data_IF_658674434766
#
_entry.id   IF_658674434766
#
_cell.length_a   1.000
_cell.length_b   1.000
_cell.length_c   1.000
_cell.angle_alpha   90.00
_cell.angle_beta   90.00
_cell.angle_gamma   90.00
#
_symmetry.space_group_name_H-M   'P 1'
#
loop_
_entity.id
_entity.type
_entity.pdbx_description
1 polymer ?
#
# COMPACT_ATOMS: atom_id res chain seq x y z
N UNK A 1 5.57 19.99 7.69
CA UNK A 1 6.04 19.47 6.38
C UNK A 1 6.57 20.14 5.52
N UNK A 2 8.00 20.43 5.53
CA UNK A 2 8.91 21.00 5.24
C UNK A 2 8.41 21.68 3.34
N UNK A 3 9.15 22.77 2.95
CA UNK A 3 9.19 23.24 1.65
C UNK A 3 9.37 21.94 0.21
N UNK A 4 10.26 21.26 0.66
CA UNK A 4 10.65 20.63 -0.17
C UNK A 4 10.01 19.31 -0.28
N UNK A 5 9.35 18.70 0.53
CA UNK A 5 8.14 17.77 0.72
C UNK A 5 6.80 18.36 -0.30
N UNK A 6 6.33 19.67 -0.09
CA UNK A 6 5.57 20.43 -0.88
C UNK A 6 6.13 20.56 -2.51
N UNK A 7 6.84 20.77 -2.75
CA UNK A 7 8.01 20.99 -3.99
C UNK A 7 7.50 19.84 -4.34
N UNK A 8 8.18 18.48 -4.26
CA UNK A 8 8.05 17.24 -4.44
C UNK A 8 6.61 16.99 -4.92
N UNK A 9 5.64 16.89 -3.95
CA UNK A 9 4.31 16.59 -4.93
C UNK A 9 3.19 17.20 -5.56
N UNK A 10 4.35 18.69 -5.80
CA UNK A 10 3.63 18.93 -6.76
C UNK A 10 4.16 18.88 -8.29
N UNK A 11 5.73 18.21 -8.23
CA UNK A 11 6.33 17.33 -9.49
C UNK A 11 5.39 16.09 -9.46
N UNK A 12 4.91 15.54 -8.51
CA UNK A 12 4.42 14.27 -9.13
C UNK A 12 3.18 14.41 -9.59
N UNK A 13 2.03 15.60 -8.93
CA UNK A 13 1.01 15.57 -9.23
C UNK A 13 1.09 15.90 -11.16
N UNK A 14 1.86 17.19 -11.29
CA UNK A 14 2.42 17.70 -12.57
C UNK A 14 2.68 16.20 -13.63
N UNK A 15 3.65 15.20 -13.30
CA UNK A 15 3.98 13.95 -13.94
C UNK A 15 2.82 13.24 -14.30
N UNK A 16 2.11 12.70 -13.57
CA UNK A 16 0.36 12.48 -13.38
C UNK A 16 -0.65 12.84 -13.96
N UNK A 17 -0.82 13.93 -14.26
CA UNK A 17 -1.79 15.25 -14.85
C UNK A 17 -0.83 15.58 -16.23
N UNK A 18 -0.18 15.54 -16.48
CA UNK A 18 0.32 15.17 -18.10
C UNK A 18 0.29 14.50 -18.82
N UNK A 19 0.15 12.78 -18.30
CA UNK A 19 -0.42 12.09 -18.69
C UNK A 19 -1.58 11.60 -19.51
N UNK A 20 -1.81 11.45 -20.51
CA UNK A 20 -2.99 11.01 -21.13
C UNK A 20 -3.45 9.55 -21.01
N UNK A 21 -2.45 8.54 -20.59
CA UNK A 21 -2.63 6.85 -20.72
C UNK A 21 -4.17 6.99 -19.72
N UNK A 22 -4.40 5.55 -19.93
CA UNK A 22 -6.03 5.06 -19.28
C UNK A 22 -5.27 4.86 -17.45
N UNK A 23 -4.40 4.73 -17.32
CA UNK A 23 -3.86 4.36 -16.30
C UNK A 23 -3.68 6.07 -15.11
N UNK A 24 -3.11 7.14 -16.06
CA UNK A 24 -3.29 8.22 -15.82
C UNK A 24 -4.41 8.99 -15.38
N UNK A 25 -5.84 8.82 -16.17
CA UNK A 25 -7.17 9.25 -16.03
C UNK A 25 -7.68 8.30 -14.51
N UNK A 26 -7.80 7.24 -14.74
CA UNK A 26 -8.10 6.27 -13.52
C UNK A 26 -7.65 6.61 -12.12
N UNK A 27 -6.02 6.89 -12.22
CA UNK A 27 -5.54 7.56 -10.96
C UNK A 27 -6.16 9.23 -10.89
N UNK A 28 -6.48 10.34 -11.78
CA UNK A 28 -6.81 11.22 -11.59
C UNK A 28 -8.40 11.62 -10.91
N UNK A 29 -9.10 10.21 -11.36
CA UNK A 29 -10.13 9.82 -10.67
C UNK A 29 -10.45 9.70 -9.24
N UNK A 30 -9.59 8.53 -8.88
CA UNK A 30 -9.20 8.58 -7.60
C UNK A 30 -8.65 9.56 -6.20
N UNK A 31 -7.88 10.58 -7.04
CA UNK A 31 -7.59 11.38 -6.69
C UNK A 31 -8.18 12.91 -6.54
N UNK A 32 -9.46 12.73 -7.20
CA UNK A 32 -10.09 13.49 -7.26
C UNK A 32 -11.07 13.73 -6.06
N UNK A 33 -11.33 15.11 -5.00
CA UNK A 33 -11.99 15.38 -4.24
C UNK A 33 -13.57 14.84 -4.56
N UNK A 34 -13.73 13.88 -3.97
CA UNK A 34 -15.28 13.50 -4.23
C UNK A 34 -16.33 13.40 -3.16
N UNK A 35 -17.67 14.44 -2.98
CA UNK A 35 -18.24 14.43 -1.53
C UNK A 35 -18.79 13.26 -1.21
N UNK A 36 -18.97 12.14 -2.31
CA UNK A 36 -19.73 10.89 -1.86
C UNK A 36 -18.51 10.29 -1.99
N UNK A 37 -18.90 9.15 -0.74
CA UNK A 37 -18.18 8.46 -0.04
C UNK A 37 -18.34 6.93 -1.35
N UNK A 38 -19.45 6.91 -1.38
CA UNK A 38 -19.72 5.28 -2.18
C UNK A 38 -19.01 6.27 -3.62
N UNK A 39 -18.98 6.70 -4.40
CA UNK A 39 -18.51 7.14 -5.75
C UNK A 39 -17.23 7.10 -5.48
N UNK A 40 -16.23 7.66 -4.27
CA UNK A 40 -14.73 7.53 -3.96
C UNK A 40 -14.74 6.07 -3.81
N UNK A 41 -14.90 5.60 -3.16
CA UNK A 41 -14.83 3.46 -3.02
C UNK A 41 -15.07 3.10 -4.52
N UNK A 42 -15.84 3.39 -5.16
CA UNK A 42 -16.11 3.07 -6.83
C UNK A 42 -15.14 3.27 -7.90
N UNK A 43 -14.20 4.26 -7.73
CA UNK A 43 -13.17 5.20 -8.53
C UNK A 43 -11.93 4.17 -8.27
N UNK A 44 -11.77 3.80 -6.91
CA UNK A 44 -10.60 3.39 -6.00
C UNK A 44 -10.95 1.82 -7.02
N UNK A 45 -11.97 1.21 -7.02
CA UNK A 45 -12.30 -0.20 -7.46
C UNK A 45 -11.75 -0.27 -8.68
N UNK A 46 -12.90 1.06 -9.14
CA UNK A 46 -12.38 1.05 -10.86
C UNK A 46 -10.96 1.16 -11.60
N UNK A 47 -10.17 1.62 -10.31
CA UNK A 47 -8.95 1.90 -11.33
C UNK A 47 -7.66 0.11 -10.31
N UNK A 48 -8.20 -0.31 -8.89
CA UNK A 48 -7.58 -1.92 -8.78
C UNK A 48 -7.94 -2.29 -10.05
N UNK A 49 -9.08 -2.08 -10.55
CA UNK A 49 -9.73 -3.47 -11.40
C UNK A 49 -8.53 -3.46 -13.29
N UNK A 50 -8.40 -2.18 -12.91
CA UNK A 50 -7.38 -1.91 -14.10
C UNK A 50 -5.70 -2.37 -13.75
N UNK A 51 -5.71 -2.29 -12.89
CA UNK A 51 -4.16 -2.57 -11.95
C UNK A 51 -3.80 -3.89 -12.41
N UNK A 52 -4.64 -4.37 -11.99
CA UNK A 52 -4.93 -6.14 -12.43
C UNK A 52 -4.88 -6.67 -13.36
N UNK A 53 -4.89 -5.81 -14.80
CA UNK A 53 -4.35 -6.09 -15.89
C UNK A 53 -3.06 -6.62 -16.38
N UNK A 54 -2.90 -7.79 -17.32
CA UNK A 54 -1.72 -8.13 -17.62
C UNK A 54 -0.52 -6.97 -18.43
N UNK A 55 -1.78 -6.22 -19.59
CA UNK A 55 -1.69 -5.55 -20.34
C UNK A 55 -1.51 -3.98 -19.54
N UNK A 56 -1.46 -3.67 -18.56
CA UNK A 56 -1.58 -2.55 -17.98
C UNK A 56 -0.33 -2.11 -17.32
N UNK A 57 0.81 -3.26 -17.48
CA UNK A 57 2.21 -3.13 -16.72
C UNK A 57 3.01 -1.80 -17.41
N UNK A 58 3.00 -2.15 -18.49
CA UNK A 58 3.88 -0.63 -18.96
C UNK A 58 3.54 0.82 -18.73
N UNK A 59 2.47 0.87 -19.05
CA UNK A 59 1.53 2.40 -18.14
C UNK A 59 1.57 2.61 -16.45
N UNK A 60 1.55 1.65 -16.23
CA UNK A 60 1.58 1.34 -14.42
C UNK A 60 3.00 2.33 -14.22
N UNK A 61 4.28 1.17 -14.36
CA UNK A 61 5.06 1.55 -14.72
C UNK A 61 5.76 3.14 -14.99
N UNK A 62 5.50 3.34 -15.96
CA UNK A 62 5.48 5.22 -16.27
C UNK A 62 5.44 5.94 -15.07
N UNK A 63 4.29 5.43 -14.01
CA UNK A 63 3.75 6.22 -13.27
C UNK A 63 3.64 6.08 -11.72
N UNK A 64 4.18 4.80 -11.60
CA UNK A 64 3.70 4.12 -9.96
C UNK A 64 4.79 4.13 -9.11
N UNK A 65 6.09 5.64 -9.42
CA UNK A 65 6.67 6.52 -8.43
C UNK A 65 5.68 7.69 -8.18
N UNK A 66 5.55 8.49 -8.70
CA UNK A 66 4.35 9.69 -8.87
C UNK A 66 3.04 8.94 -8.11
N UNK A 67 2.39 7.99 -8.78
CA UNK A 67 1.21 7.45 -7.99
C UNK A 67 1.74 6.70 -6.51
N UNK A 68 2.29 6.21 -6.14
CA UNK A 68 2.76 5.63 -4.81
C UNK A 68 3.05 6.56 -4.00
N UNK A 69 3.77 7.56 -4.26
CA UNK A 69 3.74 8.97 -3.56
C UNK A 69 2.39 9.44 -3.15
N UNK A 70 1.46 9.63 -3.92
CA UNK A 70 0.55 10.56 -3.84
C UNK A 70 -0.68 9.37 -3.13
N UNK A 71 -0.99 8.78 -3.39
CA UNK A 71 -1.81 7.72 -2.89
C UNK A 71 -1.09 7.26 -1.56
N UNK A 72 -0.02 7.33 -1.11
CA UNK A 72 0.51 6.91 0.00
C UNK A 72 0.18 8.54 0.99
N UNK A 73 0.35 9.86 0.27
CA UNK A 73 0.05 10.66 1.11
C UNK A 73 -1.84 10.74 1.46
N UNK A 74 -2.38 10.28 0.71
CA UNK A 74 -4.19 9.94 0.48
C UNK A 74 -4.07 9.55 1.85
N UNK A 75 -3.49 8.30 1.97
CA UNK A 75 -3.64 7.23 3.05
C UNK A 75 -3.39 7.61 4.41
N UNK A 76 -2.47 8.81 4.39
CA UNK A 76 -2.03 9.11 5.59
C UNK A 76 -2.82 10.51 6.09
N UNK A 77 -3.56 11.29 5.01
CA UNK A 77 -4.55 11.83 5.23
C UNK A 77 -5.96 11.08 6.42
N UNK A 78 -6.39 11.73 7.25
CA UNK A 78 -7.63 11.55 8.06
C UNK A 78 -9.12 11.26 7.33
N UNK A 79 -8.77 9.74 6.31
CA UNK A 79 -9.35 9.22 5.78
C UNK A 79 -10.38 8.17 6.52
N UNK A 80 -11.82 8.21 5.65
CA UNK A 80 -12.41 6.96 6.47
C UNK A 80 -11.94 5.56 6.24
N UNK A 81 -12.10 4.72 6.92
CA UNK A 81 -11.25 3.25 7.29
C UNK A 81 -11.01 2.32 5.65
N UNK A 82 -12.34 2.49 5.41
CA UNK A 82 -12.76 1.90 4.19
C UNK A 82 -11.76 2.35 2.96
N UNK A 83 -11.78 3.71 2.83
CA UNK A 83 -11.11 4.40 1.70
C UNK A 83 -9.58 4.18 1.82
N UNK A 84 -8.66 3.96 2.96
CA UNK A 84 -7.53 3.99 3.38
C UNK A 84 -7.31 2.31 2.70
N UNK A 85 -8.11 1.10 2.91
CA UNK A 85 -8.27 -0.27 2.97
C UNK A 85 -7.77 -0.56 1.48
N UNK A 86 -8.75 0.38 0.94
CA UNK A 86 -8.97 0.50 -1.05
C UNK A 86 -7.59 0.89 -1.72
N UNK A 87 -7.12 2.14 -1.17
CA UNK A 87 -5.73 2.84 -1.29
C UNK A 87 -4.88 2.11 -0.96
N UNK A 88 -4.83 1.16 -0.41
CA UNK A 88 -3.61 0.43 0.32
C UNK A 88 -3.51 -0.70 -1.09
N UNK A 89 -4.80 -1.15 -1.21
CA UNK A 89 -4.32 -2.56 -1.97
C UNK A 89 -4.43 -1.91 -3.57
N UNK A 90 -4.65 -0.39 -3.99
CA UNK A 90 -3.80 0.08 -5.39
C UNK A 90 -2.19 0.41 -5.17
N UNK A 91 -1.79 0.97 -3.59
CA UNK A 91 -0.43 0.67 -3.23
C UNK A 91 0.34 -0.63 -3.86
N UNK A 92 -0.61 -2.29 -3.42
CA UNK A 92 -0.32 -2.98 -2.95
C UNK A 92 0.41 -3.59 -4.83
N UNK A 93 -1.25 -2.98 -5.62
CA UNK A 93 -1.43 -3.38 -6.71
C UNK A 93 0.04 -2.73 -7.71
N UNK A 94 0.19 -1.76 -7.88
CA UNK A 94 1.31 -0.92 -8.43
C UNK A 94 2.67 -1.59 -8.09
N UNK A 95 2.85 -1.80 -6.90
CA UNK A 95 4.17 -2.60 -6.09
C UNK A 95 3.84 -4.35 -6.63
N UNK A 96 3.64 -4.81 -6.49
CA UNK A 96 3.45 -5.95 -7.99
C UNK A 96 3.76 -5.93 -8.95
N UNK A 97 3.15 -4.82 -9.37
CA UNK A 97 3.89 -4.80 -11.24
C UNK A 97 5.42 -4.09 -11.42
N UNK A 98 5.84 -3.46 -10.34
CA UNK A 98 7.11 -2.97 -9.96
C UNK A 98 8.09 -3.80 -10.21
N UNK A 99 7.60 -4.66 -8.84
CA UNK A 99 8.63 -5.75 -8.73
C UNK A 99 8.50 -6.96 -10.17
N UNK A 100 7.13 -7.12 -10.58
CA UNK A 100 7.16 -7.95 -11.60
C UNK A 100 8.55 -7.38 -12.80
N UNK A 101 8.66 -6.33 -12.44
CA UNK A 101 9.55 -5.36 -13.89
C UNK A 101 10.84 -5.16 -13.22
N UNK A 102 11.18 -5.85 -12.01
CA UNK A 102 12.33 -5.58 -11.52
C UNK A 102 12.45 -4.23 -10.93
N UNK A 103 11.81 -3.19 -10.47
CA UNK A 103 12.35 -2.26 -9.84
C UNK A 103 12.42 -2.84 -8.32
N UNK A 104 13.95 -1.91 -7.80
CA UNK A 104 13.91 -1.85 -6.30
C UNK A 104 13.93 -0.74 -5.59
N UNK A 105 13.59 0.35 -6.70
CA UNK A 105 13.21 1.78 -5.50
C UNK A 105 11.69 1.18 -4.75
N UNK A 106 10.73 -0.16 -4.98
CA UNK A 106 9.16 0.10 -4.42
C UNK A 106 9.95 -1.15 -3.02
N UNK A 107 11.26 -1.36 -2.83
CA UNK A 107 11.54 -1.82 -1.45
C UNK A 107 11.54 -0.89 -0.39
N UNK A 108 12.11 0.09 -0.77
CA UNK A 108 11.55 1.55 0.44
C UNK A 108 10.33 1.95 0.65
N UNK A 109 9.64 1.55 -0.32
CA UNK A 109 8.07 2.05 0.22
C UNK A 109 7.21 1.17 0.65
N UNK A 110 7.89 -0.07 0.51
CA UNK A 110 6.94 -1.25 1.06
C UNK A 110 7.42 -0.87 3.03
N UNK A 111 8.60 -0.13 3.31
CA UNK A 111 9.49 -0.92 4.56
C UNK A 111 8.78 0.37 5.20
N UNK A 112 8.56 1.72 4.42
CA UNK A 112 8.03 2.90 4.71
C UNK A 112 6.53 3.06 5.20
N UNK A 113 5.78 2.55 4.19
CA UNK A 113 4.72 2.02 4.34
C UNK A 113 3.84 1.03 5.72
N UNK A 114 4.76 0.01 6.25
CA UNK A 114 4.81 -0.83 6.82
C UNK A 114 4.80 0.27 8.07
N UNK A 115 6.19 0.81 8.62
CA UNK A 115 6.49 1.37 9.49
C UNK A 115 5.45 2.48 10.01
N UNK A 116 4.39 3.05 9.15
CA UNK A 116 3.83 4.16 9.24
C UNK A 116 2.18 3.43 9.43
N UNK A 117 1.79 1.92 8.76
CA UNK A 117 1.12 1.26 9.00
C UNK A 117 0.93 1.20 10.79
N UNK A 118 1.91 0.78 10.98
CA UNK A 118 1.90 0.15 12.63
C UNK A 118 2.26 1.53 13.21
N UNK A 119 2.74 2.06 12.77
CA UNK A 119 2.88 3.76 14.17
C UNK A 119 1.50 4.68 14.09
N UNK A 120 0.68 4.87 13.01
CA UNK A 120 -0.44 5.36 12.70
C UNK A 120 -0.81 4.40 13.88
N UNK A 121 -1.66 2.77 14.11
CA UNK A 121 -2.19 2.19 14.82
C UNK A 121 -1.83 2.39 16.28
N UNK A 122 -0.14 2.44 16.44
CA UNK A 122 0.22 2.84 18.12
C UNK A 122 -0.11 4.43 17.90
N UNK A 123 -0.24 5.13 17.40
CA UNK A 123 -0.76 6.49 18.00
C UNK A 123 -2.50 7.25 17.70
N UNK A 124 -2.94 5.69 17.37
CA UNK A 124 -4.15 6.00 17.22
C UNK A 124 -5.15 4.70 18.25
N UNK A 125 -4.33 4.64 19.41
CA UNK A 125 -5.34 3.61 20.15
C UNK A 125 -6.61 3.73 20.52
N UNK A 126 -7.30 4.52 19.91
CA UNK A 126 -8.79 4.65 20.19
C UNK A 126 -10.10 3.87 19.06
N UNK A 127 -9.11 4.14 17.86
CA UNK A 127 -9.45 2.95 17.02
C UNK A 127 -9.51 1.76 16.98
N UNK A 128 -10.26 0.68 16.24
CA UNK A 128 -10.25 -0.69 16.83
C UNK A 128 -9.19 -1.27 15.99
N UNK A 129 -8.84 -2.37 16.44
CA UNK A 129 -7.98 -3.07 15.60
C UNK A 129 -8.43 -4.32 14.81
N UNK A 130 -10.02 -4.13 14.73
CA UNK A 130 -10.30 -4.29 13.23
C UNK A 130 -10.81 -3.43 12.56
N UNK A 131 -10.55 -2.27 12.49
CA UNK A 131 -10.61 -1.23 11.56
C UNK A 131 -9.15 -1.25 10.79
N UNK A 132 -8.21 -2.10 10.95
CA UNK A 132 -6.66 -1.69 10.54
C UNK A 132 -6.26 -3.39 10.04
N UNK A 133 -7.27 -4.56 10.50
CA UNK A 133 -6.17 -5.83 9.75
C UNK A 133 -6.80 -5.42 8.44
N UNK A 134 -8.22 -5.60 7.61
CA UNK A 134 -7.94 -5.59 5.93
C UNK A 134 -6.37 -5.07 5.58
N UNK A 135 -5.81 -4.20 5.83
CA UNK A 135 -5.06 -3.16 5.32
C UNK A 135 -3.55 -3.84 5.97
N UNK A 136 -3.57 -4.06 6.80
CA UNK A 136 -2.36 -5.06 7.78
C UNK A 136 -2.18 -6.43 6.66
N UNK A 137 -3.27 -7.23 6.23
CA UNK A 137 -3.35 -8.13 5.56
C UNK A 137 -3.39 -8.13 4.61
N UNK A 138 -3.80 -6.93 3.61
CA UNK A 138 -3.27 -6.88 1.91
C UNK A 138 -1.75 -6.64 1.96
N UNK A 139 -1.62 -5.68 2.82
CA UNK A 139 0.30 -5.43 2.64
C UNK A 139 0.85 -6.74 2.81
N UNK A 140 0.63 -7.39 4.27
CA UNK A 140 1.48 -8.43 4.51
C UNK A 140 1.31 -9.72 3.42
N UNK A 141 0.54 -9.52 2.95
CA UNK A 141 -0.47 -10.84 1.73
C UNK A 141 0.88 -10.16 0.27
N UNK A 142 0.60 -9.48 0.03
CA UNK A 142 1.55 -8.32 -0.83
C UNK A 142 3.18 -9.02 -0.60
N UNK A 143 3.66 -8.73 0.13
CA UNK A 143 5.35 -9.00 0.89
C UNK A 143 5.51 -10.50 0.53
N UNK A 144 4.54 -11.48 1.31
CA UNK A 144 4.55 -12.86 0.91
C UNK A 144 5.03 -12.94 0.08
N UNK A 145 3.91 -12.51 -1.13
CA UNK A 145 3.81 -13.13 -2.75
C UNK A 145 5.52 -12.08 -3.21
N UNK A 146 5.67 -11.35 -3.09
CA UNK A 146 7.14 -10.91 -3.01
C UNK A 146 8.28 -11.66 -2.55
N UNK A 147 8.41 -12.06 -1.61
CA UNK A 147 9.69 -12.72 -0.96
C UNK A 147 9.69 -14.40 -1.41
N UNK A 148 8.60 -15.01 -2.36
CA UNK A 148 8.39 -15.55 -2.84
C UNK A 148 9.00 -15.73 -4.55
N UNK A 149 9.13 -14.47 -5.02
CA UNK A 149 9.85 -14.56 -6.28
C UNK A 149 11.30 -13.82 -6.34
N UNK A 150 11.44 -12.97 -5.12
CA UNK A 150 12.75 -12.59 -4.60
C UNK A 150 13.05 -12.56 -3.60
N UNK A 151 13.55 -13.99 -3.09
CA UNK A 151 14.14 -14.34 -2.01
C UNK A 151 15.39 -13.48 -1.18
N UNK A 152 16.51 -13.27 -2.19
CA UNK A 152 17.34 -12.49 -1.77
C UNK A 152 17.05 -10.98 -1.33
N UNK A 153 15.87 -10.54 -1.79
CA UNK A 153 15.60 -8.97 -1.68
C UNK A 153 14.78 -9.10 0.07
N UNK A 154 14.17 -10.05 -0.14
CA UNK A 154 13.17 -9.97 1.48
C UNK A 154 14.22 -10.48 2.29
N UNK A 155 15.46 -11.14 2.61
CA UNK A 155 16.55 -11.27 3.34
C UNK A 155 16.80 -10.13 3.69
N UNK A 156 17.42 -9.04 2.84
CA UNK A 156 17.65 -7.95 3.48
C UNK A 156 16.60 -6.81 4.34
N UNK A 157 15.23 -7.46 4.16
CA UNK A 157 14.09 -6.75 4.66
C UNK A 157 13.51 -7.81 6.29
N UNK A 158 13.94 -8.75 6.17
CA UNK A 158 12.99 -9.93 6.78
C UNK A 158 12.48 -9.46 8.25
N UNK A 159 13.60 -9.17 8.88
CA UNK A 159 13.93 -8.83 10.14
C UNK A 159 12.77 -7.87 10.26
N UNK A 160 12.86 -6.53 9.78
CA UNK A 160 11.84 -5.16 9.79
C UNK A 160 10.60 -5.72 9.71
N UNK A 161 10.49 -7.03 8.53
CA UNK A 161 8.76 -7.24 8.47
C UNK A 161 8.28 -8.04 9.39
N UNK A 162 9.17 -8.68 9.95
CA UNK A 162 9.06 -10.16 10.96
C UNK A 162 8.68 -9.74 12.30
N UNK A 163 9.79 -8.20 12.88
CA UNK A 163 9.03 -7.35 13.90
C UNK A 163 8.07 -7.10 13.90
N UNK A 164 7.81 -6.38 12.67
CA UNK A 164 6.60 -5.57 12.80
C UNK A 164 4.80 -6.43 12.70
N UNK A 165 5.47 -7.75 11.97
CA UNK A 165 4.10 -8.65 12.07
C UNK A 165 4.24 -9.08 13.16
N UNK A 166 5.15 -9.47 13.97
CA UNK A 166 5.21 -9.75 15.73
C UNK A 166 4.64 -9.09 16.38
N UNK A 167 4.87 -7.51 16.44
CA UNK A 167 4.65 -6.28 17.12
C UNK A 167 2.95 -6.45 16.96
N UNK A 168 2.08 -7.22 15.68
CA UNK A 168 0.74 -7.37 15.53
C UNK A 168 0.16 -8.56 16.53
N UNK A 169 0.90 -9.71 16.77
CA UNK A 169 0.82 -10.84 17.18
C UNK A 169 0.35 -10.70 18.59
N UNK A 170 1.80 -9.98 19.38
CA UNK A 170 1.71 -9.84 20.90
C UNK A 170 1.06 -8.70 21.36
N UNK A 171 0.48 -7.79 20.79
CA UNK A 171 -0.26 -6.94 21.80
C UNK A 171 -1.59 -7.14 22.33
N UNK A 172 -2.20 -6.41 22.93
CA UNK A 172 -3.32 -6.87 24.16
C UNK A 172 -4.93 -6.83 23.37
N UNK A 173 -4.91 -6.68 22.52
CA UNK A 173 -6.08 -6.37 21.62
C UNK A 173 -6.22 -7.62 20.47
N UNK A 174 -5.40 -8.02 20.25
CA UNK A 174 -5.78 -8.84 18.72
C UNK A 174 -6.84 -9.80 18.93
N UNK A 175 -7.75 -9.28 17.91
CA UNK A 175 -9.17 -10.78 17.56
C UNK A 175 -8.59 -11.73 17.05
N UNK A 176 -9.52 -13.33 17.41
CA UNK A 176 -8.49 -14.20 16.82
C UNK A 176 -8.22 -14.52 15.66
N UNK A 177 -9.15 -13.95 15.05
CA UNK A 177 -8.81 -13.80 13.46
C UNK A 177 -7.58 -13.01 12.82
N UNK A 178 -6.99 -12.16 13.79
CA UNK A 178 -5.52 -11.57 12.88
C UNK A 178 -4.37 -12.42 13.99
N UNK A 179 -4.54 -12.89 14.93
CA UNK A 179 -4.11 -13.67 15.80
C UNK A 179 -3.64 -14.89 14.61
N UNK A 180 -5.02 -15.88 14.18
CA UNK A 180 -4.60 -17.09 13.25
C UNK A 180 -3.97 -16.30 12.09
N UNK A 181 -4.50 -15.23 11.10
CA UNK A 181 -3.25 -14.30 10.36
C UNK A 181 -1.79 -14.15 10.09
N UNK A 182 -1.52 -13.61 11.40
CA UNK A 182 -0.26 -12.98 11.73
C UNK A 182 0.50 -14.54 12.30
N UNK A 183 -0.10 -15.64 12.76
CA UNK A 183 0.66 -17.21 12.91
C UNK A 183 0.98 -17.40 11.52
N UNK A 184 0.08 -17.27 10.13
CA UNK A 184 -0.04 -18.24 9.34
C UNK A 184 0.50 -17.44 8.46
N UNK A 185 1.19 -15.85 8.66
CA UNK A 185 2.02 -14.99 8.10
C UNK A 185 3.61 -15.11 8.35
N UNK A 186 3.59 -15.85 9.68
CA UNK A 186 4.81 -15.35 10.48
C UNK A 186 5.12 -17.15 9.39
N UNK A 187 4.60 -17.98 9.73
CA UNK A 187 4.38 -19.55 9.04
C UNK A 187 5.33 -19.33 7.59
N UNK A 188 3.97 -18.30 7.12
CA UNK A 188 5.01 -18.64 5.47
C UNK A 188 6.09 -17.65 5.50
N UNK A 189 6.47 -16.69 6.07
CA UNK A 189 8.08 -16.32 5.91
C UNK A 189 9.23 -17.10 6.56
N UNK A 190 8.49 -18.06 7.32
CA UNK A 190 9.64 -19.60 7.46
C UNK A 190 9.81 -20.24 6.65
N UNK A 191 9.56 -20.17 5.57
CA UNK A 191 10.08 -20.82 4.29
C UNK A 191 11.41 -20.39 3.23
N UNK A 192 11.76 -19.30 4.09
CA UNK A 192 12.71 -18.51 3.13
C UNK A 192 14.03 -18.24 4.20
#
# INVERSE_FOLDING_TARGET
MNDDSMNRMSEDLQKIFDNDSKCARLLKKVLRDERSFDLRVQRIQEFQAYLQKSDSSKFIMKLAEPALNILFEQFQERSHETIRSELAHCIGLIGYVMLNEGEPKWNTIIIQLLINAFRHRIQNEHETLFDHAPLMIAITDTIIDISRIYPQIFQDIFVDIVDIVIGWYIEPLPTDRILEYTSQALHKFRSF
#
